data_IF_539975085198
#
_entry.id   IF_539975085198
#
_cell.length_a   1.000
_cell.length_b   1.000
_cell.length_c   1.000
_cell.angle_alpha   90.00
_cell.angle_beta   90.00
_cell.angle_gamma   90.00
#
_symmetry.space_group_name_H-M   'P 1'
#
loop_
_entity.id
_entity.type
_entity.pdbx_description
1 polymer ?
#
# COMPACT_ATOMS: atom_id res chain seq x y z
N UNK A 1 -25.52 -22.21 25.90
CA UNK A 1 -23.85 -20.65 25.93
C UNK A 1 -22.77 -21.40 25.54
N UNK A 2 -22.31 -22.24 25.69
CA UNK A 2 -20.85 -22.58 24.61
C UNK A 2 -20.57 -22.27 23.40
N UNK A 3 -21.70 -22.55 22.47
CA UNK A 3 -21.45 -21.75 21.15
C UNK A 3 -21.08 -19.92 21.06
N UNK A 4 -21.79 -19.48 21.94
CA UNK A 4 -21.53 -18.21 21.92
C UNK A 4 -19.96 -17.75 22.34
N UNK A 5 -19.47 -18.46 23.21
CA UNK A 5 -18.13 -17.66 23.42
C UNK A 5 -17.07 -18.37 22.43
N UNK A 6 -17.15 -19.36 21.85
CA UNK A 6 -16.22 -19.93 20.00
C UNK A 6 -16.49 -19.06 19.29
N UNK A 7 -17.60 -18.54 18.88
CA UNK A 7 -17.60 -17.48 18.09
C UNK A 7 -17.09 -16.08 18.31
N UNK A 8 -16.86 -15.76 19.53
CA UNK A 8 -16.11 -14.69 19.79
C UNK A 8 -14.41 -14.84 20.37
N UNK A 9 -14.55 -16.18 19.82
CA UNK A 9 -12.71 -16.78 19.91
C UNK A 9 -12.16 -16.77 18.72
N UNK A 10 -13.06 -17.02 17.64
CA UNK A 10 -13.01 -17.38 16.61
C UNK A 10 -12.57 -15.64 15.41
N UNK A 11 -13.18 -14.94 15.70
CA UNK A 11 -13.26 -13.70 15.24
C UNK A 11 -12.35 -13.21 14.41
N UNK A 12 -11.36 -12.83 16.13
CA UNK A 12 -10.14 -12.28 16.22
C UNK A 12 -9.00 -13.23 15.27
N UNK A 13 -8.82 -14.74 15.50
CA UNK A 13 -8.32 -15.01 14.87
C UNK A 13 -8.15 -15.04 13.33
N UNK A 14 -9.32 -15.29 13.11
CA UNK A 14 -9.40 -15.27 11.45
C UNK A 14 -9.30 -13.52 10.71
N UNK A 15 -9.44 -12.74 11.56
CA UNK A 15 -9.19 -11.12 11.04
C UNK A 15 -7.69 -11.10 11.46
N UNK A 16 -6.56 -11.66 11.94
CA UNK A 16 -5.54 -11.75 12.33
C UNK A 16 -4.57 -12.82 10.94
N UNK A 17 -5.40 -13.89 10.38
CA UNK A 17 -4.82 -14.75 9.72
C UNK A 17 -5.25 -14.40 7.81
N UNK A 18 -6.57 -13.43 8.13
CA UNK A 18 -6.36 -12.57 6.94
C UNK A 18 -5.29 -11.61 6.51
N UNK A 19 -5.16 -11.05 7.58
CA UNK A 19 -3.65 -10.10 7.53
C UNK A 19 -2.40 -10.45 7.30
N UNK A 20 -2.50 -11.64 7.81
CA UNK A 20 -1.19 -12.54 7.66
C UNK A 20 -0.99 -13.52 6.13
N UNK A 21 -1.76 -13.40 5.40
CA UNK A 21 -2.07 -14.01 4.42
C UNK A 21 -1.87 -12.76 3.25
N UNK A 22 -2.65 -11.78 3.03
CA UNK A 22 -1.77 -9.98 2.86
C UNK A 22 -0.94 -9.84 2.87
N UNK A 23 -0.19 -9.65 4.00
CA UNK A 23 1.15 -9.54 4.57
C UNK A 23 2.09 -9.79 3.50
N UNK A 24 1.56 -11.22 3.90
CA UNK A 24 2.79 -12.88 2.91
C UNK A 24 2.52 -12.41 1.69
N UNK A 25 1.76 -12.40 0.97
CA UNK A 25 0.99 -12.34 -0.56
C UNK A 25 2.05 -11.39 -1.15
N UNK A 26 1.87 -9.56 -0.34
CA UNK A 26 2.51 -8.44 -0.21
C UNK A 26 4.13 -8.45 -0.63
N UNK A 27 4.78 -10.06 0.40
CA UNK A 27 6.16 -9.68 0.44
C UNK A 27 6.54 -10.40 -0.76
N UNK A 28 5.92 -11.47 -1.23
CA UNK A 28 5.72 -12.69 -2.50
C UNK A 28 6.03 -11.37 -3.32
N UNK A 29 5.04 -10.48 -3.79
CA UNK A 29 5.00 -9.96 -4.94
C UNK A 29 6.23 -8.80 -5.16
N UNK A 30 6.72 -8.81 -3.25
CA UNK A 30 8.42 -7.52 -3.56
C UNK A 30 8.86 -8.33 -3.88
N UNK A 31 9.19 -9.63 -3.48
CA UNK A 31 10.33 -10.61 -3.75
C UNK A 31 10.59 -10.27 -5.05
N UNK A 32 9.45 -11.05 -6.08
CA UNK A 32 9.34 -11.14 -7.38
C UNK A 32 9.72 -10.45 -8.41
N UNK A 33 9.33 -8.78 -8.15
CA UNK A 33 9.55 -7.90 -8.28
C UNK A 33 11.03 -7.34 -8.24
N UNK A 34 11.79 -8.13 -7.02
CA UNK A 34 13.03 -8.00 -7.44
C UNK A 34 13.76 -8.28 -7.98
N UNK A 35 13.61 -9.96 -7.71
CA UNK A 35 13.92 -10.81 -8.69
C UNK A 35 14.17 -10.34 -10.09
N UNK A 36 12.54 -9.96 -10.49
CA UNK A 36 12.82 -9.55 -12.18
C UNK A 36 13.57 -7.89 -12.58
N UNK A 37 13.86 -7.21 -11.26
CA UNK A 37 14.50 -6.02 -11.32
C UNK A 37 16.03 -6.68 -11.31
N UNK A 38 16.25 -7.28 -10.20
CA UNK A 38 18.11 -7.47 -10.72
C UNK A 38 18.39 -8.75 -11.91
N UNK A 39 17.29 -8.90 -12.82
CA UNK A 39 17.55 -9.54 -14.13
C UNK A 39 17.91 -11.16 -14.29
N UNK A 40 17.54 -12.00 -12.77
CA UNK A 40 17.80 -13.34 -12.10
C UNK A 40 17.20 -13.60 -13.69
N UNK A 41 15.43 -13.42 -14.28
CA UNK A 41 15.07 -14.40 -15.33
C UNK A 41 16.19 -13.31 -16.91
N UNK A 42 16.46 -12.96 -16.89
CA UNK A 42 17.10 -11.95 -18.09
C UNK A 42 18.16 -12.63 -18.37
N UNK A 43 18.05 -13.55 -19.34
CA UNK A 43 20.05 -13.95 -19.97
C UNK A 43 20.16 -12.73 -20.98
N UNK A 44 20.26 -12.10 -20.99
CA UNK A 44 20.90 -10.51 -21.34
C UNK A 44 22.24 -10.11 -20.91
N UNK A 45 23.25 -10.44 -21.54
CA UNK A 45 24.50 -10.23 -21.54
C UNK A 45 24.53 -8.48 -21.47
N UNK A 46 25.87 -8.14 -20.39
CA UNK A 46 26.07 -6.43 -19.90
C UNK A 46 26.06 -5.49 -21.17
N UNK A 47 25.20 -5.58 -21.94
CA UNK A 47 24.56 -4.21 -22.57
C UNK A 47 24.13 -3.29 -21.36
N UNK A 48 25.32 -1.91 -21.89
CA UNK A 48 24.98 -0.94 -20.82
C UNK A 48 23.33 -0.12 -21.21
N UNK A 49 23.00 -0.01 -19.97
CA UNK A 49 21.65 0.44 -19.58
C UNK A 49 21.16 1.76 -20.36
N UNK A 50 20.77 2.21 -21.68
CA UNK A 50 20.54 3.12 -21.74
C UNK A 50 19.46 4.10 -21.27
N UNK A 51 19.49 5.59 -21.18
CA UNK A 51 18.61 6.62 -20.89
C UNK A 51 17.10 5.82 -20.99
N UNK A 52 17.06 5.75 -22.04
CA UNK A 52 15.39 5.10 -22.30
C UNK A 52 14.84 3.88 -21.83
N UNK A 53 15.67 3.00 -21.39
CA UNK A 53 15.18 2.18 -20.93
C UNK A 53 15.01 2.39 -19.16
N UNK A 54 16.22 2.93 -18.44
CA UNK A 54 16.11 2.99 -17.44
C UNK A 54 14.63 4.31 -16.80
N UNK A 55 14.44 5.01 -17.71
CA UNK A 55 12.89 5.84 -17.74
C UNK A 55 11.98 5.06 -18.16
N UNK A 56 11.72 3.97 -18.41
CA UNK A 56 10.71 3.08 -18.74
C UNK A 56 10.52 2.09 -17.43
N UNK A 57 11.35 1.71 -16.98
CA UNK A 57 11.64 0.72 -15.84
C UNK A 57 11.10 1.62 -14.58
N UNK A 58 11.70 3.23 -14.57
CA UNK A 58 11.34 3.96 -13.73
C UNK A 58 9.75 4.53 -13.55
N UNK A 59 9.13 4.91 -14.94
CA UNK A 59 7.95 5.27 -15.36
C UNK A 59 7.19 3.69 -14.98
N UNK A 60 7.36 2.31 -15.05
CA UNK A 60 6.78 1.32 -14.60
C UNK A 60 6.25 1.06 -13.59
N UNK A 61 7.48 1.53 -12.67
CA UNK A 61 7.28 1.11 -11.18
C UNK A 61 6.46 2.49 -10.55
N UNK A 62 6.63 3.57 -11.07
CA UNK A 62 5.52 4.82 -10.89
C UNK A 62 4.22 4.58 -11.04
N UNK A 63 4.21 3.88 -12.01
CA UNK A 63 2.67 3.54 -12.30
C UNK A 63 2.16 2.44 -11.62
N UNK A 64 2.80 1.60 -11.22
CA UNK A 64 2.92 0.68 -10.10
C UNK A 64 2.05 1.02 -8.75
N UNK A 65 2.96 2.39 -8.55
CA UNK A 65 2.37 2.91 -7.57
C UNK A 65 1.31 4.07 -7.16
N UNK A 66 0.88 4.36 -8.71
CA UNK A 66 -0.39 4.84 -9.06
C UNK A 66 -1.76 4.20 -8.93
N UNK A 67 -1.40 2.90 -9.68
CA UNK A 67 -2.46 1.48 -9.33
C UNK A 67 -2.42 1.53 -8.44
N UNK A 68 -1.59 1.10 -7.17
CA UNK A 68 -1.79 0.75 -5.94
C UNK A 68 -2.57 1.95 -4.95
N UNK A 69 -2.65 3.36 -5.37
CA UNK A 69 -3.24 4.24 -4.77
C UNK A 69 -4.92 3.98 -5.10
N UNK A 70 -5.13 3.36 -6.60
CA UNK A 70 -6.87 3.23 -6.68
C UNK A 70 -7.13 2.10 -5.81
N UNK A 71 -5.95 1.07 -5.98
CA UNK A 71 -6.34 0.05 -5.44
C UNK A 71 -6.77 0.20 -3.75
N UNK A 72 -6.45 1.21 -3.22
CA UNK A 72 -6.53 1.49 -1.78
C UNK A 72 -7.88 2.21 -2.00
N UNK A 73 -8.36 3.35 -2.47
CA UNK A 73 -8.98 4.18 -2.91
C UNK A 73 -10.26 3.13 -2.65
N UNK A 74 -10.61 1.98 -3.42
CA UNK A 74 -11.68 0.95 -3.55
C UNK A 74 -12.04 0.02 -2.78
N UNK A 75 -11.12 -0.73 -2.28
CA UNK A 75 -10.35 -2.13 -1.07
C UNK A 75 -10.32 -1.61 -0.26
N UNK A 76 -9.54 -0.46 0.69
CA UNK A 76 -8.71 -0.45 2.12
C UNK A 76 -10.34 -0.67 2.54
N UNK A 77 -11.03 -0.07 2.87
CA UNK A 77 -12.46 -0.16 3.41
C UNK A 77 -13.03 -1.70 3.82
N UNK A 78 -13.03 -2.79 2.65
CA UNK A 78 -13.35 -3.86 2.79
C UNK A 78 -12.31 -4.63 3.33
N UNK A 79 -11.16 -4.19 3.20
CA UNK A 79 -9.79 -4.86 4.12
C UNK A 79 -9.65 -4.82 5.79
N UNK A 80 -10.01 -3.28 6.11
CA UNK A 80 -10.27 -2.48 7.09
C UNK A 80 -11.52 -3.19 8.23
N UNK A 81 -12.19 -3.75 7.27
CA UNK A 81 -13.73 -4.47 7.83
C UNK A 81 -14.63 -3.09 8.35
N UNK A 82 -14.79 -2.26 7.23
CA UNK A 82 -15.35 -0.86 7.92
C UNK A 82 -16.84 -1.39 6.91
N UNK A 83 -18.15 -1.29 8.04
CA UNK A 83 -19.48 -1.64 7.55
C UNK A 83 -20.51 -1.21 8.05
N UNK A 84 -19.98 0.01 8.94
CA UNK A 84 -20.93 0.81 9.87
C UNK A 84 -20.02 2.28 10.19
N UNK A 85 -21.02 3.28 10.85
CA UNK A 85 -20.41 4.39 10.98
C UNK A 85 -19.46 3.68 12.58
N UNK A 86 -19.88 3.23 13.33
CA UNK A 86 -19.15 2.72 14.69
C UNK A 86 -17.59 2.56 14.02
N UNK A 87 -17.67 1.48 12.97
CA UNK A 87 -15.91 1.11 12.56
C UNK A 87 -15.28 2.30 12.11
N UNK A 88 -16.37 3.44 11.67
CA UNK A 88 -14.97 5.09 11.41
C UNK A 88 -14.95 5.35 12.41
N UNK A 89 -15.82 5.50 13.26
CA UNK A 89 -15.78 6.43 14.82
C UNK A 89 -14.39 5.46 15.26
N UNK A 90 -14.02 4.40 15.50
CA UNK A 90 -13.03 3.50 16.27
C UNK A 90 -12.08 3.77 15.15
N UNK A 91 -12.13 3.38 13.84
CA UNK A 91 -10.77 3.96 13.23
C UNK A 91 -10.37 5.74 13.53
N UNK A 92 -11.17 6.66 13.54
CA UNK A 92 -10.74 7.55 13.97
C UNK A 92 -9.91 7.79 15.11
N UNK A 93 -10.52 7.54 16.34
CA UNK A 93 -9.90 7.24 17.33
C UNK A 93 -8.57 6.56 17.45
N UNK A 94 -8.62 5.32 16.96
CA UNK A 94 -7.40 4.47 16.72
C UNK A 94 -6.16 4.97 16.27
N UNK A 95 -6.26 5.60 15.54
CA UNK A 95 -5.15 6.25 14.21
C UNK A 95 -5.47 7.87 14.37
N UNK A 96 -6.30 8.51 15.18
CA UNK A 96 -6.06 9.84 15.29
C UNK A 96 -6.82 10.38 14.10
N UNK A 97 -6.87 9.99 12.89
CA UNK A 97 -6.97 10.81 11.41
C UNK A 97 -8.44 11.04 11.22
N UNK A 98 -8.69 12.76 10.76
CA UNK A 98 -9.85 13.45 10.73
C UNK A 98 -10.72 12.67 9.69
N UNK A 99 -12.19 12.38 9.86
CA UNK A 99 -13.09 12.00 8.70
C UNK A 99 -14.28 12.48 8.95
N UNK A 100 -14.79 12.97 8.21
CA UNK A 100 -16.11 14.02 7.80
C UNK A 100 -17.16 13.15 8.13
N UNK A 101 -17.66 12.57 9.19
CA UNK A 101 -18.87 12.05 9.60
C UNK A 101 -19.90 13.18 9.71
N UNK A 102 -20.09 13.99 9.13
CA UNK A 102 -21.50 14.53 9.41
C UNK A 102 -22.86 14.37 8.80
N UNK A 103 -22.32 13.65 7.29
CA UNK A 103 -23.52 12.71 6.26
C UNK A 103 -23.49 11.43 6.71
N UNK A 104 -23.42 11.11 7.65
CA UNK A 104 -23.77 9.43 7.86
C UNK A 104 -22.62 8.72 7.55
N UNK A 105 -22.86 7.16 7.47
CA UNK A 105 -21.82 6.57 7.05
C UNK A 105 -21.47 6.59 5.67
N UNK A 106 -21.81 6.66 4.65
CA UNK A 106 -22.01 6.65 2.98
C UNK A 106 -20.66 7.61 2.95
N UNK A 107 -20.62 9.00 3.73
CA UNK A 107 -19.93 10.07 3.19
C UNK A 107 -18.76 10.01 3.97
N UNK A 108 -19.30 9.52 5.14
CA UNK A 108 -17.85 8.72 5.84
C UNK A 108 -16.53 7.71 5.28
N UNK A 109 -17.11 6.91 4.63
CA UNK A 109 -17.08 5.72 3.93
C UNK A 109 -15.93 6.40 2.88
N UNK A 110 -17.18 7.44 1.86
CA UNK A 110 -16.26 8.05 0.85
C UNK A 110 -14.41 9.36 1.37
N UNK A 111 -14.98 9.65 2.69
CA UNK A 111 -13.92 10.53 2.85
C UNK A 111 -13.26 9.44 3.57
N UNK A 112 -13.47 8.17 4.72
CA UNK A 112 -12.00 7.39 4.32
C UNK A 112 -11.30 6.82 3.45
N UNK A 113 -11.95 6.53 2.06
CA UNK A 113 -11.62 5.92 1.39
C UNK A 113 -10.47 7.01 0.50
N UNK A 114 -11.41 8.54 0.29
CA UNK A 114 -10.35 9.41 -0.21
C UNK A 114 -9.29 9.24 0.90
N UNK A 115 -9.17 9.83 2.17
CA UNK A 115 -8.20 10.25 2.68
C UNK A 115 -6.78 9.35 2.83
N UNK A 116 -6.93 8.00 3.04
CA UNK A 116 -6.15 6.68 2.69
C UNK A 116 -5.76 6.70 1.47
N UNK A 117 -6.12 7.27 0.24
CA UNK A 117 -5.50 7.04 -1.01
C UNK A 117 -4.81 8.21 -0.70
N UNK A 118 -5.18 9.38 -0.11
CA UNK A 118 -4.41 10.83 -0.36
C UNK A 118 -2.87 10.49 0.61
N UNK A 119 -3.00 9.69 1.93
CA UNK A 119 -2.26 9.58 2.40
C UNK A 119 -1.41 8.22 1.70
N UNK A 120 -1.75 7.33 1.44
CA UNK A 120 -0.65 6.37 0.35
C UNK A 120 0.07 7.69 -0.31
N UNK A 121 -0.86 7.64 -1.40
CA UNK A 121 0.14 8.57 -2.52
C UNK A 121 0.93 9.88 -1.23
N UNK A 122 0.60 10.28 -0.95
CA UNK A 122 1.30 11.45 -0.03
C UNK A 122 2.95 11.11 -0.03
N UNK A 123 2.74 9.51 1.17
CA UNK A 123 3.76 8.95 1.55
C UNK A 123 4.60 8.21 0.08
N UNK A 124 4.54 7.63 -1.02
CA UNK A 124 5.00 7.15 -2.16
C UNK A 124 5.61 8.27 -2.92
N UNK A 125 5.24 9.45 -3.29
CA UNK A 125 5.34 10.76 -3.80
C UNK A 125 6.75 11.44 -2.50
N UNK A 126 6.89 11.38 -1.68
CA UNK A 126 8.02 11.50 -0.88
C UNK A 126 8.91 10.66 -0.73
N UNK A 127 8.39 9.59 -0.20
CA UNK A 127 9.68 8.68 -0.46
C UNK A 127 10.19 8.72 -1.87
N UNK A 128 9.83 8.32 -2.93
CA UNK A 128 10.48 8.68 -4.23
C UNK A 128 11.36 10.21 -4.57
N UNK A 129 10.80 11.20 -4.41
CA UNK A 129 11.36 12.49 -3.99
C UNK A 129 12.73 12.28 -3.29
N UNK A 130 12.81 11.47 -1.84
CA UNK A 130 13.76 11.10 -0.91
C UNK A 130 15.35 10.32 -1.91
N UNK A 131 14.57 9.21 -2.20
CA UNK A 131 15.02 8.48 -3.25
C UNK A 131 15.74 9.18 -4.50
N UNK A 132 15.65 10.14 -5.07
CA UNK A 132 16.11 10.88 -6.29
C UNK A 132 17.07 11.86 -5.34
N UNK A 133 16.78 12.58 -4.58
CA UNK A 133 17.60 12.83 -3.86
C UNK A 133 19.08 12.35 -3.40
N UNK A 134 18.80 11.26 -2.76
CA UNK A 134 19.89 10.10 -2.51
C UNK A 134 20.83 9.85 -3.73
N UNK A 135 19.79 9.64 -4.49
CA UNK A 135 21.00 9.48 -5.79
C UNK A 135 21.71 10.35 -6.35
N UNK A 136 21.27 11.81 -6.09
CA UNK A 136 22.47 13.13 -6.50
C UNK A 136 23.27 13.24 -5.51
N UNK A 137 22.78 12.81 -4.03
CA UNK A 137 24.42 12.58 -3.28
C UNK A 137 25.48 11.16 -3.98
N UNK A 138 24.89 10.46 -4.01
CA UNK A 138 26.05 9.38 -4.68
C UNK A 138 26.87 10.02 -5.92
N UNK A 139 25.82 9.97 -7.00
CA UNK A 139 26.84 10.93 -7.67
C UNK A 139 27.66 11.79 -7.80
N UNK A 140 27.47 12.86 -6.35
CA UNK A 140 28.79 13.83 -6.05
C UNK A 140 29.89 13.23 -5.33
N UNK A 141 29.32 11.95 -4.62
CA UNK A 141 30.60 11.27 -3.76
C UNK A 141 31.42 10.57 -4.71
N UNK A 142 31.34 10.30 -6.28
CA UNK A 142 31.74 9.01 -7.11
C UNK A 142 32.23 9.99 -8.06
N UNK A 143 32.25 11.30 -8.16
CA UNK A 143 32.79 12.39 -9.15
C UNK A 143 34.20 12.80 -8.65
#
# INVERSE_FOLDING_TARGET
>A
MAMGYLFLFTLPLQFYMTQLIFLGAFFVVLMLGMLWDLGVFSKTTHDEVTAKQALKHTAGWFSVGLVMTLFIYWFHANLQNIHGIADLHRYQTDYKVQLDLSGGFERGLEDFSKTSAISYLSGFLLEYALSIDNLFVILLIFQ
#
